data_IF_217905177638
#
_entry.id   IF_217905177638
#
_cell.length_a   1.000
_cell.length_b   1.000
_cell.length_c   1.000
_cell.angle_alpha   90.00
_cell.angle_beta   90.00
_cell.angle_gamma   90.00
#
_symmetry.space_group_name_H-M   'P 1'
#
loop_
_entity.id
_entity.type
_entity.pdbx_description
1 polymer ?
#
# COMPACT_ATOMS: atom_id res chain seq x y z
N UNK A 1 35.19 0.23 6.66
CA UNK A 1 35.42 0.13 5.04
C UNK A 1 35.10 -1.22 4.85
N UNK A 2 35.87 -2.24 5.17
CA UNK A 2 34.97 -3.32 4.94
C UNK A 2 33.80 -4.25 4.82
N UNK A 3 32.99 -3.84 6.01
CA UNK A 3 31.70 -3.72 6.16
C UNK A 3 31.17 -3.86 4.83
N UNK A 4 31.55 -2.22 4.82
CA UNK A 4 30.23 -1.69 4.10
C UNK A 4 30.48 -1.96 2.39
N UNK A 5 31.61 -2.76 1.68
CA UNK A 5 32.39 -3.36 0.58
C UNK A 5 31.38 -4.40 0.91
N UNK A 6 31.44 -5.43 1.61
CA UNK A 6 31.10 -6.81 1.99
C UNK A 6 29.64 -6.76 1.55
N UNK A 7 28.53 -5.27 2.57
CA UNK A 7 27.15 -5.61 2.19
C UNK A 7 26.65 -5.02 1.00
N UNK A 8 27.51 -4.70 -0.09
CA UNK A 8 27.20 -4.05 -1.33
C UNK A 8 27.55 -5.26 -2.34
N UNK A 9 28.76 -5.83 -2.04
CA UNK A 9 28.69 -7.41 -3.04
C UNK A 9 27.59 -8.53 -2.93
N UNK A 10 27.16 -8.33 -1.20
CA UNK A 10 25.95 -9.47 -0.97
C UNK A 10 24.82 -8.93 -1.48
N UNK A 11 24.08 -7.40 -1.30
CA UNK A 11 23.13 -6.65 -2.11
C UNK A 11 23.10 -6.61 -3.68
N UNK A 12 24.56 -6.73 -4.36
CA UNK A 12 24.86 -7.06 -5.55
C UNK A 12 24.47 -8.73 -6.17
N UNK A 13 24.80 -9.77 -5.46
CA UNK A 13 24.32 -10.40 -5.68
C UNK A 13 23.15 -10.94 -5.36
N UNK A 14 22.26 -10.31 -4.83
CA UNK A 14 21.15 -10.86 -4.00
C UNK A 14 20.30 -10.00 -5.14
N UNK A 15 20.35 -8.97 -5.85
CA UNK A 15 19.55 -8.02 -6.91
C UNK A 15 19.34 -8.88 -7.89
N UNK A 16 20.62 -9.78 -8.48
CA UNK A 16 20.83 -10.79 -9.54
C UNK A 16 20.09 -11.97 -9.70
N UNK A 17 19.72 -12.23 -7.85
CA UNK A 17 18.94 -14.02 -7.92
C UNK A 17 17.77 -13.75 -7.20
N UNK A 18 17.26 -12.67 -7.09
CA UNK A 18 15.74 -12.79 -6.82
C UNK A 18 15.03 -12.81 -8.20
N UNK A 19 14.60 -14.16 -7.96
CA UNK A 19 13.51 -14.67 -8.84
C UNK A 19 11.97 -14.13 -8.78
N UNK A 20 12.29 -13.09 -9.74
CA UNK A 20 11.22 -12.03 -10.10
C UNK A 20 9.98 -13.04 -10.42
N UNK A 21 9.04 -13.12 -10.00
CA UNK A 21 7.63 -13.68 -10.63
C UNK A 21 7.17 -13.21 -11.74
N UNK A 22 7.31 -14.09 -12.79
CA UNK A 22 6.56 -13.33 -14.16
C UNK A 22 5.58 -13.20 -14.08
N UNK A 23 5.62 -11.90 -14.46
CA UNK A 23 4.45 -10.96 -14.52
C UNK A 23 3.47 -10.76 -15.40
N UNK A 24 2.50 -11.13 -15.56
CA UNK A 24 1.63 -11.69 -16.69
C UNK A 24 1.06 -9.79 -16.84
N UNK A 25 1.42 -9.65 -17.79
CA UNK A 25 0.65 -8.75 -19.18
C UNK A 25 -1.31 -8.61 -18.59
N UNK A 26 -1.29 -7.50 -17.63
CA UNK A 26 -2.81 -7.27 -17.28
C UNK A 26 -3.47 -7.13 -18.77
N UNK A 27 -4.61 -7.92 -18.75
CA UNK A 27 -5.31 -7.38 -20.46
C UNK A 27 -6.43 -6.92 -19.60
N UNK A 28 -7.37 -5.75 -21.05
CA UNK A 28 -8.33 -4.60 -20.36
C UNK A 28 -9.56 -5.71 -19.57
N UNK A 29 -9.21 -6.86 -20.07
CA UNK A 29 -10.64 -7.51 -19.01
C UNK A 29 -10.46 -8.13 -17.95
N UNK A 30 -9.34 -8.48 -17.33
CA UNK A 30 -8.73 -8.28 -15.93
C UNK A 30 -9.29 -7.55 -15.14
N UNK A 31 -8.83 -6.14 -15.67
CA UNK A 31 -8.57 -4.87 -15.14
C UNK A 31 -10.25 -4.70 -15.12
N UNK A 32 -10.95 -4.66 -15.67
CA UNK A 32 -12.48 -4.65 -15.67
C UNK A 32 -13.32 -5.79 -15.21
N UNK A 33 -12.83 -6.79 -15.05
CA UNK A 33 -13.54 -8.00 -13.79
C UNK A 33 -12.99 -7.60 -12.55
N UNK A 34 -11.83 -7.10 -12.27
CA UNK A 34 -10.84 -6.83 -11.36
C UNK A 34 -12.33 -5.74 -10.20
N UNK A 35 -12.34 -4.81 -11.22
CA UNK A 35 -13.16 -3.58 -10.95
C UNK A 35 -14.37 -3.65 -11.00
N UNK A 36 -15.49 -4.68 -11.34
CA UNK A 36 -16.47 -5.30 -10.97
C UNK A 36 -16.25 -6.09 -9.84
N UNK A 37 -15.62 -7.04 -9.69
CA UNK A 37 -15.96 -7.82 -8.38
C UNK A 37 -15.39 -6.67 -6.93
N UNK A 38 -14.42 -5.67 -6.86
CA UNK A 38 -14.50 -4.87 -5.81
C UNK A 38 -15.45 -4.30 -5.41
N UNK A 39 -16.09 -3.65 -6.56
CA UNK A 39 -17.97 -2.79 -6.15
C UNK A 39 -18.71 -3.76 -6.34
N UNK A 40 -18.63 -5.06 -5.86
CA UNK A 40 -19.38 -6.54 -5.59
C UNK A 40 -19.87 -6.00 -4.35
N UNK A 41 -20.90 -6.87 -4.10
CA UNK A 41 -21.38 -7.21 -2.09
C UNK A 41 -20.11 -7.66 -1.69
N UNK A 42 -19.79 -8.70 -2.07
CA UNK A 42 -18.18 -9.14 -1.70
C UNK A 42 -17.52 -8.77 -1.21
N UNK A 43 -17.08 -7.80 -2.73
CA UNK A 43 -16.02 -7.14 -2.68
C UNK A 43 -15.85 -5.96 -1.48
N UNK A 44 -17.23 -5.26 -1.60
CA UNK A 44 -17.24 -4.38 -0.19
C UNK A 44 -17.02 -5.34 1.21
N UNK A 45 -17.32 -6.22 0.83
CA UNK A 45 -17.01 -7.19 1.91
C UNK A 45 -15.86 -7.30 2.64
N UNK A 46 -15.00 -8.05 1.24
CA UNK A 46 -13.38 -8.18 1.51
C UNK A 46 -12.67 -6.52 2.08
N UNK A 47 -13.30 -5.55 1.21
CA UNK A 47 -12.49 -4.19 1.75
C UNK A 47 -12.87 -4.00 2.87
N UNK A 48 -14.11 -3.99 3.42
CA UNK A 48 -14.38 -3.48 4.84
C UNK A 48 -13.37 -4.80 5.73
N UNK A 49 -13.15 -5.64 5.72
CA UNK A 49 -12.03 -6.68 6.22
C UNK A 49 -11.27 -5.91 5.95
N UNK A 50 -10.59 -5.82 5.40
CA UNK A 50 -8.68 -5.26 5.14
C UNK A 50 -8.93 -4.04 5.78
N UNK A 51 -9.61 -3.35 5.57
CA UNK A 51 -9.72 -1.99 6.19
C UNK A 51 -9.62 -2.27 8.10
N UNK A 52 -10.48 -3.29 8.23
CA UNK A 52 -10.53 -3.48 9.54
C UNK A 52 -9.37 -4.14 10.36
N UNK A 53 -8.38 -4.87 9.56
CA UNK A 53 -7.52 -5.34 9.92
C UNK A 53 -5.98 -3.90 9.87
N UNK A 54 -6.28 -2.82 8.67
CA UNK A 54 -5.50 -1.89 9.08
C UNK A 54 -5.55 -1.51 10.24
N UNK A 55 -6.67 -1.18 11.09
CA UNK A 55 -7.26 -0.23 11.88
C UNK A 55 -6.64 -1.23 13.48
N UNK A 56 -7.18 -2.52 13.11
CA UNK A 56 -6.55 -3.78 14.37
C UNK A 56 -4.74 -3.79 14.46
N UNK A 57 -4.43 -3.65 13.36
CA UNK A 57 -2.85 -3.50 13.31
C UNK A 57 -2.02 -2.52 13.88
N UNK A 58 -2.81 -1.09 13.33
CA UNK A 58 -2.49 0.13 13.90
C UNK A 58 -2.44 0.20 15.64
N UNK A 59 -3.62 -0.32 16.06
CA UNK A 59 -3.61 0.17 17.13
C UNK A 59 -3.01 -1.26 17.93
N UNK A 60 -2.82 -2.48 17.40
CA UNK A 60 -1.53 -3.41 18.34
C UNK A 60 -0.36 -2.49 18.21
N UNK A 61 0.26 -1.99 16.96
CA UNK A 61 1.27 -1.13 17.27
C UNK A 61 1.35 0.04 18.12
N UNK A 62 0.70 1.08 18.01
CA UNK A 62 0.00 1.77 19.41
C UNK A 62 0.15 1.42 20.76
N UNK A 63 0.04 -0.12 21.17
CA UNK A 63 -0.36 -0.22 22.30
C UNK A 63 1.31 -0.90 23.09
N UNK A 64 1.78 -1.39 21.69
CA UNK A 64 3.17 -1.68 22.20
C UNK A 64 4.42 -1.42 22.61
N UNK A 65 4.75 -1.87 23.72
CA UNK A 65 5.89 -1.30 24.73
C UNK A 65 7.33 -1.28 24.71
N UNK A 66 7.65 -2.90 24.06
CA UNK A 66 8.94 -3.11 23.37
C UNK A 66 9.12 -2.77 22.23
N UNK A 67 10.16 -1.59 22.12
CA UNK A 67 10.79 -0.79 21.15
C UNK A 67 11.31 -1.29 20.19
N UNK A 68 11.84 -2.96 20.51
CA UNK A 68 12.23 -3.81 19.38
C UNK A 68 11.00 -4.59 18.57
N UNK A 69 10.07 -4.69 18.78
CA UNK A 69 9.19 -5.67 18.45
C UNK A 69 7.81 -4.33 17.74
N UNK A 70 8.15 -3.40 18.17
CA UNK A 70 7.06 -1.74 17.85
C UNK A 70 7.70 -1.80 16.50
N UNK A 71 9.24 -1.86 16.23
CA UNK A 71 9.65 -1.32 14.49
C UNK A 71 9.56 -2.30 13.79
N UNK A 72 9.64 -3.66 14.21
CA UNK A 72 8.79 -4.73 13.40
C UNK A 72 6.97 -4.27 13.13
N UNK A 73 6.41 -4.58 13.75
CA UNK A 73 5.13 -4.01 13.91
C UNK A 73 4.61 -3.08 13.46
N UNK A 74 5.31 -1.68 13.07
CA UNK A 74 5.24 -0.70 12.41
C UNK A 74 5.36 -0.48 10.75
N UNK A 75 6.62 -1.54 10.54
CA UNK A 75 6.93 -1.94 9.51
C UNK A 75 5.61 -3.28 8.46
N UNK A 76 5.10 -4.25 9.45
CA UNK A 76 4.48 -4.61 8.87
C UNK A 76 3.20 -3.54 8.82
N UNK A 77 2.30 -3.15 9.72
CA UNK A 77 1.01 -2.55 9.61
C UNK A 77 1.20 -1.47 8.44
N UNK A 78 2.26 -0.93 8.49
CA UNK A 78 2.72 0.17 7.01
C UNK A 78 2.11 -0.22 5.93
N UNK A 79 3.30 -2.11 5.94
CA UNK A 79 2.97 -3.14 4.97
C UNK A 79 1.32 -3.43 4.58
N UNK A 80 0.69 -3.65 5.24
CA UNK A 80 -0.58 -4.00 5.24
C UNK A 80 -1.80 -2.34 5.04
N UNK A 81 -1.27 -1.53 5.65
CA UNK A 81 -1.80 -0.13 5.03
C UNK A 81 -1.99 0.17 3.79
N UNK A 82 -0.78 -0.06 2.97
CA UNK A 82 -0.37 0.40 1.66
C UNK A 82 -1.10 -0.60 0.35
N UNK A 83 -1.65 -1.65 1.00
CA UNK A 83 -1.56 -2.79 -0.09
C UNK A 83 -3.46 -2.27 0.24
N UNK A 84 -3.88 -2.71 1.31
CA UNK A 84 -4.88 -2.24 1.29
C UNK A 84 -5.37 -0.87 0.39
N UNK A 85 -4.82 0.04 0.62
CA UNK A 85 -4.81 1.80 0.04
C UNK A 85 -5.02 1.25 -1.60
N UNK A 86 -4.06 0.80 -2.11
CA UNK A 86 -3.85 0.20 -3.49
C UNK A 86 -5.52 -0.36 -4.18
N UNK A 87 -6.47 -1.27 -3.09
CA UNK A 87 -7.23 -1.91 -3.34
C UNK A 87 -8.14 -1.11 -3.36
N UNK A 88 -8.36 -0.34 -2.28
CA UNK A 88 -8.83 0.70 -2.18
C UNK A 88 -9.06 1.86 -3.35
N UNK A 89 -8.18 2.54 -3.91
CA UNK A 89 -7.94 3.17 -5.19
C UNK A 89 -8.99 2.71 -5.98
N UNK A 90 -8.26 1.17 -6.40
CA UNK A 90 -9.02 0.58 -7.99
C UNK A 90 -10.51 0.56 -7.44
N UNK A 91 -11.10 0.64 -6.48
CA UNK A 91 -12.42 0.87 -6.55
C UNK A 91 -13.10 2.34 -6.30
N UNK A 92 -12.27 3.18 -5.77
CA UNK A 92 -12.86 4.83 -6.04
C UNK A 92 -13.46 5.20 -7.23
N UNK A 93 -12.49 4.72 -8.21
CA UNK A 93 -12.46 5.29 -10.02
C UNK A 93 -14.17 4.69 -9.73
N UNK A 94 -14.74 3.85 -9.48
CA UNK A 94 -16.19 3.12 -9.63
C UNK A 94 -17.18 3.56 -9.16
N UNK A 95 -17.09 4.08 -7.36
CA UNK A 95 -18.59 4.31 -6.81
C UNK A 95 -18.09 5.76 -6.28
N UNK A 96 -19.14 6.52 -6.18
CA UNK A 96 -19.49 7.69 -5.70
C UNK A 96 -18.79 8.06 -4.35
N UNK A 97 -18.00 9.11 -4.29
CA UNK A 97 -17.15 9.81 -2.91
C UNK A 97 -18.43 9.52 -1.51
N UNK A 98 -18.02 8.01 -0.75
CA UNK A 98 -18.77 8.30 0.26
C UNK A 98 -17.04 8.80 1.34
N UNK A 99 -17.83 9.70 2.14
CA UNK A 99 -17.06 10.12 3.58
C UNK A 99 -16.21 9.26 4.05
N UNK A 100 -15.55 8.68 3.78
CA UNK A 100 -14.81 7.30 5.12
C UNK A 100 -13.67 8.37 5.78
N UNK A 101 -13.53 8.18 6.80
CA UNK A 101 -13.04 9.14 8.03
C UNK A 101 -12.02 8.68 8.15
N UNK A 102 -11.13 10.23 7.06
CA UNK A 102 -10.00 9.96 7.42
C UNK A 102 -9.11 9.88 8.31
N UNK A 103 -8.83 8.73 8.67
CA UNK A 103 -7.41 8.59 9.84
C UNK A 103 -6.60 9.94 10.17
N UNK A 104 -6.79 10.62 10.97
CA UNK A 104 -5.94 11.95 10.74
C UNK A 104 -4.66 11.83 10.88
N UNK A 105 -3.73 10.09 10.33
CA UNK A 105 -2.42 10.10 9.79
C UNK A 105 -2.43 9.86 8.48
N UNK A 106 -3.20 9.89 7.82
CA UNK A 106 -3.67 10.13 6.47
C UNK A 106 -2.15 10.50 5.60
N UNK A 107 -0.85 9.40 5.12
CA UNK A 107 -0.23 10.19 4.49
C UNK A 107 -1.40 10.65 2.87
N UNK A 108 -1.93 11.50 3.27
CA UNK A 108 -2.47 12.08 1.62
C UNK A 108 -1.27 11.64 0.49
N UNK A 109 -1.72 10.60 -0.33
CA UNK A 109 -0.87 11.82 -1.79
C UNK A 109 -1.35 12.56 -2.09
N UNK A 110 -0.12 13.51 -1.30
CA UNK A 110 0.12 14.74 -2.12
C UNK A 110 0.30 14.26 -3.82
N UNK A 111 -1.10 13.97 -4.65
CA UNK A 111 -0.20 14.18 -5.96
C UNK A 111 0.48 15.16 -6.00
N UNK A 112 2.12 14.48 -6.84
CA UNK A 112 3.07 15.56 -7.16
C UNK A 112 1.96 16.35 -8.27
N UNK A 113 1.82 17.36 -7.52
CA UNK A 113 1.45 19.12 -8.32
C UNK A 113 2.75 19.17 -8.81
N UNK A 114 3.24 19.25 -9.64
CA UNK A 114 4.30 19.37 -10.89
C UNK A 114 4.61 20.79 -10.29
N UNK A 115 6.30 20.33 -9.71
CA UNK A 115 6.55 22.11 -9.14
C UNK A 115 6.63 23.13 -10.10
N UNK A 116 6.83 23.02 -11.68
CA UNK A 116 6.44 24.12 -13.07
C UNK A 116 5.42 24.30 -12.85
N UNK A 117 3.98 24.23 -12.90
CA UNK A 117 3.04 24.74 -13.59
C UNK A 117 2.60 26.22 -13.06
N UNK A 118 3.56 26.95 -13.71
CA UNK A 118 3.69 28.49 -13.95
C UNK A 118 1.61 28.80 -14.15
N UNK A 119 1.32 29.39 -13.15
CA UNK A 119 -0.22 29.84 -13.38
C UNK A 119 0.01 31.45 -13.99
N UNK A 120 -0.72 31.09 -14.94
CA UNK A 120 -0.73 32.36 -15.62
C UNK A 120 -2.25 33.21 -15.21
N UNK A 121 -2.20 34.41 -14.89
CA UNK A 121 -3.58 34.88 -14.61
C UNK A 121 -4.43 35.57 -15.79
#
# INVERSE_FOLDING_TARGET
MERLIRFVRVAWKLSGHMPWIDESEWEAEDVATLRQFLVSKSGRKLRRILLNMVLRQNAAVVSQRDTNQLKFEAGYANGMRTTVHTLEALARDIEPEEDLPSDVFGVGRAMSEDPTARRVF
#
